data_IF_364309894146
#
_entry.id   IF_364309894146
#
_cell.length_a   1.000
_cell.length_b   1.000
_cell.length_c   1.000
_cell.angle_alpha   90.00
_cell.angle_beta   90.00
_cell.angle_gamma   90.00
#
_symmetry.space_group_name_H-M   'P 1'
#
loop_
_entity.id
_entity.type
_entity.pdbx_description
1 polymer ?
#
# COMPACT_ATOMS: atom_id res chain seq x y z
N UNK A 1 -13.24 -35.17 -2.26
CA UNK A 1 -13.72 -34.06 -2.63
C UNK A 1 -13.77 -33.13 -1.10
N UNK A 2 -13.40 -32.39 -0.70
CA UNK A 2 -12.69 -31.40 0.91
C UNK A 2 -13.34 -30.31 0.47
N UNK A 3 -14.06 -30.09 0.08
CA UNK A 3 -14.15 -28.37 -0.58
C UNK A 3 -15.07 -27.87 0.21
N UNK A 4 -15.50 -27.28 1.21
CA UNK A 4 -16.00 -26.40 1.82
C UNK A 4 -15.12 -25.46 3.06
N UNK A 5 -14.78 -26.97 3.42
CA UNK A 5 -13.37 -27.04 4.48
C UNK A 5 -12.39 -26.04 3.80
N UNK A 6 -12.19 -26.00 2.72
CA UNK A 6 -10.64 -25.25 1.71
C UNK A 6 -11.30 -23.79 1.29
N UNK A 7 -12.48 -23.87 1.12
CA UNK A 7 -13.05 -22.47 0.84
C UNK A 7 -13.42 -21.92 1.99
N UNK A 8 -13.70 -22.11 3.38
CA UNK A 8 -13.73 -21.11 4.54
C UNK A 8 -12.49 -21.01 4.82
N UNK A 9 -10.92 -21.99 4.84
CA UNK A 9 -10.34 -21.69 4.58
C UNK A 9 -9.31 -20.50 3.62
N UNK A 10 -9.47 -20.47 2.63
CA UNK A 10 -9.42 -19.33 1.59
C UNK A 10 -9.91 -17.99 2.63
N UNK A 11 -11.46 -18.29 2.33
CA UNK A 11 -11.85 -16.91 2.53
C UNK A 11 -11.13 -16.46 4.02
N UNK A 12 -10.81 -17.09 4.90
CA UNK A 12 -9.84 -16.17 6.04
C UNK A 12 -8.91 -15.83 5.78
N UNK A 13 -8.07 -16.22 4.95
CA UNK A 13 -7.15 -16.26 4.29
C UNK A 13 -6.71 -14.66 3.36
N UNK A 14 -7.60 -14.77 2.60
CA UNK A 14 -8.01 -13.00 2.31
C UNK A 14 -8.43 -12.18 2.93
N UNK A 15 -9.26 -12.38 4.23
CA UNK A 15 -9.36 -11.48 5.45
C UNK A 15 -8.16 -11.07 5.99
N UNK A 16 -7.71 -12.13 6.29
CA UNK A 16 -6.19 -11.65 6.77
C UNK A 16 -5.21 -10.74 6.49
N UNK A 17 -5.15 -11.54 5.17
CA UNK A 17 -3.93 -10.81 4.35
C UNK A 17 -4.47 -9.31 3.46
N UNK A 18 -6.03 -9.44 3.29
CA UNK A 18 -6.62 -7.84 2.92
C UNK A 18 -6.13 -6.89 4.16
N UNK A 19 -6.58 -7.31 5.54
CA UNK A 19 -6.52 -7.02 6.84
C UNK A 19 -5.14 -6.20 7.13
N UNK A 20 -4.00 -7.12 7.18
CA UNK A 20 -2.38 -7.08 6.89
C UNK A 20 -1.94 -5.45 6.07
N UNK A 21 -2.78 -5.95 4.31
CA UNK A 21 -2.22 -5.28 3.32
C UNK A 21 -2.47 -3.28 3.91
N UNK A 22 -3.98 -3.83 4.51
CA UNK A 22 -4.51 -1.89 5.11
C UNK A 22 -3.66 -1.86 6.05
N UNK A 23 -3.66 -2.32 7.14
CA UNK A 23 -2.69 -2.03 8.29
C UNK A 23 -1.51 -1.80 7.57
N UNK A 24 -0.79 -2.56 6.94
CA UNK A 24 0.93 -1.77 6.53
C UNK A 24 0.65 -0.60 5.39
N UNK A 25 -0.13 -0.48 4.97
CA UNK A 25 -0.67 1.04 3.76
C UNK A 25 -0.98 2.29 5.37
N UNK A 26 -1.56 2.31 6.47
CA UNK A 26 -2.06 3.17 7.23
C UNK A 26 -0.74 3.31 7.93
N UNK A 27 0.04 2.08 8.06
CA UNK A 27 1.15 2.11 9.04
C UNK A 27 2.45 3.49 8.03
N UNK A 28 2.68 3.19 7.08
CA UNK A 28 3.58 3.62 5.84
C UNK A 28 2.76 5.20 5.90
N UNK A 29 1.55 5.33 5.74
CA UNK A 29 1.22 6.87 5.36
C UNK A 29 1.54 7.55 7.25
N UNK A 30 1.24 6.74 8.01
CA UNK A 30 1.50 7.24 9.60
C UNK A 30 3.26 8.13 9.63
N UNK A 31 4.11 6.96 9.11
CA UNK A 31 5.24 6.97 9.05
C UNK A 31 5.69 8.22 7.68
N UNK A 32 5.63 8.73 6.85
CA UNK A 32 5.57 9.70 6.35
C UNK A 32 4.64 11.08 6.54
N UNK A 33 3.62 10.75 7.33
CA UNK A 33 2.84 11.98 7.66
C UNK A 33 4.13 13.03 8.90
N UNK A 34 3.94 12.06 9.86
CA UNK A 34 3.92 12.20 11.48
C UNK A 34 5.88 12.77 11.51
N UNK A 35 6.63 11.52 10.65
CA UNK A 35 8.16 11.23 10.65
C UNK A 35 8.92 12.37 9.70
N UNK A 36 7.80 12.93 8.13
CA UNK A 36 8.62 13.32 7.28
C UNK A 36 8.97 12.16 6.55
N UNK A 37 9.33 10.75 6.19
CA UNK A 37 10.15 9.94 5.95
C UNK A 37 9.98 9.69 4.78
N UNK A 38 10.65 9.47 3.90
CA UNK A 38 11.11 9.45 2.11
C UNK A 38 10.80 7.91 2.17
N UNK A 39 9.73 7.73 1.33
CA UNK A 39 9.45 6.24 1.38
C UNK A 39 9.95 5.26 0.10
N UNK A 40 10.26 6.16 -1.17
CA UNK A 40 10.43 5.52 -2.40
C UNK A 40 11.49 4.56 -2.50
N UNK A 41 12.66 4.96 -1.57
CA UNK A 41 13.75 3.57 -1.38
C UNK A 41 13.12 2.17 -0.97
N UNK A 42 11.85 1.98 -0.20
CA UNK A 42 11.37 1.46 1.01
C UNK A 42 10.34 0.58 -0.18
N UNK A 43 9.93 1.30 -0.83
CA UNK A 43 8.64 0.87 -1.88
C UNK A 43 10.34 0.16 -3.07
N UNK A 44 10.42 0.80 -3.74
CA UNK A 44 11.29 -0.07 -4.75
C UNK A 44 11.97 -1.21 -4.13
N UNK A 45 12.63 -1.20 -3.27
CA UNK A 45 13.27 -2.34 -2.19
C UNK A 45 11.97 -3.35 -2.13
N UNK A 46 11.00 -3.08 -2.13
CA UNK A 46 9.99 -4.22 -2.19
C UNK A 46 9.38 -4.43 -3.36
N UNK A 47 9.56 -4.00 -4.13
CA UNK A 47 9.26 -4.20 -5.78
C UNK A 47 10.09 -5.02 -6.16
N UNK A 48 11.29 -5.46 -5.57
CA UNK A 48 12.62 -6.64 -5.97
C UNK A 48 12.53 -7.21 -4.97
N UNK A 49 11.31 -7.79 -3.88
CA UNK A 49 11.47 -9.01 -3.18
C UNK A 49 10.92 -10.10 -4.22
N UNK A 50 11.71 -11.37 -3.84
CA UNK A 50 11.39 -12.40 -5.00
C UNK A 50 11.02 -13.34 -3.54
N UNK A 51 10.66 -14.30 -3.98
CA UNK A 51 10.51 -15.52 -3.14
C UNK A 51 10.85 -16.91 -3.86
N UNK A 52 12.03 -17.20 -3.82
CA UNK A 52 12.49 -18.23 -5.01
C UNK A 52 12.21 -20.07 -5.29
N UNK A 53 11.38 -19.65 -4.11
CA UNK A 53 11.34 -21.47 -3.68
C UNK A 53 10.22 -22.40 -3.78
N UNK A 54 9.01 -20.68 -4.69
CA UNK A 54 7.73 -21.25 -4.94
C UNK A 54 7.36 -20.25 -6.33
N UNK A 55 7.32 -20.39 -7.36
CA UNK A 55 6.95 -19.50 -8.50
C UNK A 55 5.57 -19.37 -8.51
N UNK A 56 4.75 -19.94 -7.98
CA UNK A 56 3.40 -19.48 -8.25
C UNK A 56 2.92 -18.00 -7.03
N UNK A 57 3.57 -18.93 -5.76
CA UNK A 57 3.62 -18.14 -5.12
C UNK A 57 4.29 -16.57 -5.32
N UNK A 58 5.75 -16.85 -6.11
CA UNK A 58 6.38 -15.18 -6.14
C UNK A 58 5.86 -14.30 -7.10
N UNK A 59 4.87 -15.06 -8.36
CA UNK A 59 4.01 -14.48 -9.05
C UNK A 59 2.79 -13.85 -8.12
N UNK A 60 2.33 -14.07 -7.99
CA UNK A 60 1.53 -13.36 -7.23
C UNK A 60 1.48 -12.11 -6.06
N UNK A 61 2.75 -12.70 -5.37
CA UNK A 61 3.23 -11.67 -4.34
C UNK A 61 3.54 -10.59 -4.70
N UNK A 62 4.98 -10.61 -6.10
CA UNK A 62 4.94 -9.56 -7.01
C UNK A 62 3.73 -8.59 -7.44
N UNK A 63 3.00 -9.17 -8.15
CA UNK A 63 1.38 -8.63 -8.46
C UNK A 63 1.07 -7.45 -7.12
N UNK A 64 0.54 -8.62 -5.93
CA UNK A 64 -0.02 -7.81 -4.60
C UNK A 64 1.03 -6.38 -4.67
N UNK A 65 2.71 -7.15 -4.19
CA UNK A 65 3.46 -5.76 -4.10
C UNK A 65 3.06 -4.84 -4.70
N UNK A 66 3.30 -4.79 -6.00
CA UNK A 66 3.23 -3.65 -7.03
C UNK A 66 1.96 -2.95 -6.98
N UNK A 67 0.89 -3.19 -6.49
CA UNK A 67 -0.23 -2.98 -6.14
C UNK A 67 -0.54 -1.69 -5.08
N UNK A 68 0.36 -2.84 -3.94
CA UNK A 68 0.39 -1.85 -2.48
C UNK A 68 1.49 -1.07 -2.62
N UNK A 69 2.81 -0.93 -3.30
CA UNK A 69 3.28 0.38 -3.55
C UNK A 69 2.62 1.29 -4.48
N UNK A 70 1.85 1.16 -5.28
CA UNK A 70 0.85 2.18 -6.06
C UNK A 70 -0.24 2.88 -5.26
N UNK A 71 -1.36 2.25 -4.49
CA UNK A 71 -1.51 2.92 -3.61
C UNK A 71 -0.85 3.89 -2.29
N UNK A 72 0.20 3.47 -1.95
CA UNK A 72 1.08 4.53 -1.72
C UNK A 72 1.12 5.87 -2.86
N UNK A 73 1.84 5.20 -3.75
CA UNK A 73 2.09 6.52 -4.44
C UNK A 73 0.61 7.55 -4.82
N UNK A 74 -0.06 6.94 -4.92
CA UNK A 74 -1.96 7.25 -5.39
C UNK A 74 -2.15 8.19 -4.19
N UNK A 75 -2.00 7.47 -2.94
CA UNK A 75 -2.47 8.33 -1.70
C UNK A 75 -1.25 9.67 -1.24
N UNK A 76 0.08 9.19 -1.19
CA UNK A 76 0.55 10.68 -1.26
C UNK A 76 0.15 11.35 -2.37
N UNK A 77 0.53 11.38 -3.59
CA UNK A 77 -0.72 12.48 -4.56
C UNK A 77 -1.74 13.21 -4.41
N UNK A 78 -2.51 12.35 -3.73
CA UNK A 78 -4.01 13.24 -3.29
C UNK A 78 -3.65 13.95 -2.33
N UNK A 79 -2.61 13.68 -1.18
CA UNK A 79 -2.06 14.66 -0.15
C UNK A 79 -1.64 15.88 -0.44
N UNK A 80 -0.66 15.62 -1.59
CA UNK A 80 0.48 16.48 -1.95
C UNK A 80 -0.84 17.66 -3.02
N UNK A 81 -2.36 17.05 -3.81
CA UNK A 81 -2.76 17.84 -4.40
C UNK A 81 -3.25 18.98 -3.46
N UNK A 82 -4.27 18.13 -2.27
CA UNK A 82 -4.83 18.90 -0.99
C UNK A 82 -4.04 19.96 -0.18
N UNK A 83 -2.59 19.82 -0.21
CA UNK A 83 -1.94 20.49 -0.04
C UNK A 83 -1.56 22.08 -0.56
N UNK A 84 -1.51 22.19 -1.97
CA UNK A 84 -1.33 22.73 -2.98
C UNK A 84 -2.43 23.64 -3.45
N UNK A 85 -3.46 22.91 -3.10
CA UNK A 85 -4.98 23.69 -3.06
C UNK A 85 -5.32 24.20 -2.05
N UNK A 86 -5.03 24.02 -0.86
CA UNK A 86 -4.85 25.22 0.59
C UNK A 86 -3.98 26.35 0.13
N UNK A 87 -3.22 26.28 0.10
CA UNK A 87 -2.12 26.96 -0.07
C UNK A 87 -2.13 28.16 -1.28
N UNK A 88 -2.73 27.65 -2.15
CA UNK A 88 -3.41 28.56 -3.50
C UNK A 88 -4.57 29.42 -2.80
N UNK A 89 -5.75 28.95 -2.05
CA UNK A 89 -6.83 29.20 -1.52
C UNK A 89 -5.98 30.70 -0.46
N UNK A 90 -5.29 30.41 0.51
CA UNK A 90 -4.53 31.54 1.55
C UNK A 90 -3.77 32.10 0.44
N UNK A 91 -3.32 32.40 -0.79
CA UNK A 91 -3.18 33.48 -0.77
C UNK A 91 -4.05 34.30 -1.45
N UNK A 92 -4.89 33.64 -2.00
CA UNK A 92 -6.20 34.42 -2.69
C UNK A 92 -7.18 34.99 -1.70
N UNK A 93 -7.02 34.98 -0.05
CA UNK A 93 -7.31 35.71 0.77
C UNK A 93 -6.92 36.87 1.47
N UNK A 94 -5.65 36.80 1.00
CA UNK A 94 -4.87 37.98 1.67
C UNK A 94 -4.74 39.31 0.63
N UNK A 95 -5.63 39.40 0.27
CA UNK A 95 -6.02 40.73 -0.44
C UNK A 95 -7.67 41.07 -0.34
#
# INVERSE_FOLDING_TARGET
MNTPKTAARILKLEAQINALAQAWLHLAATVEIECGAELAGMESAMQRRHWPHDGEIDLEARQVMRWLCRELVAARAVRQARARDAAGGAEDEAW
#
